data_IF_845698770632
#
_entry.id   IF_845698770632
#
_cell.length_a   1.000
_cell.length_b   1.000
_cell.length_c   1.000
_cell.angle_alpha   90.00
_cell.angle_beta   90.00
_cell.angle_gamma   90.00
#
_symmetry.space_group_name_H-M   'P 1'
#
loop_
_entity.id
_entity.type
_entity.pdbx_description
1 polymer ?
#
# COMPACT_ATOMS: atom_id res chain seq x y z
N UNK A 1 19.89 30.06 -25.88
CA UNK A 1 19.92 29.24 -25.05
C UNK A 1 19.15 28.15 -26.10
N UNK A 2 18.03 28.66 -26.83
CA UNK A 2 17.17 27.68 -27.26
C UNK A 2 18.27 27.38 -28.85
N UNK A 3 18.58 28.70 -29.62
CA UNK A 3 19.35 28.97 -30.63
C UNK A 3 20.88 28.11 -30.50
N UNK A 4 20.95 27.80 -29.48
CA UNK A 4 22.67 26.95 -29.17
C UNK A 4 22.45 25.46 -28.92
N UNK A 5 21.19 25.23 -29.23
CA UNK A 5 20.57 23.92 -29.27
C UNK A 5 20.00 23.46 -30.85
N UNK A 6 19.38 24.40 -31.18
CA UNK A 6 19.27 24.60 -32.66
C UNK A 6 19.95 24.46 -33.72
N UNK A 7 21.57 25.05 -33.19
CA UNK A 7 22.74 25.13 -34.14
C UNK A 7 23.65 24.17 -34.42
N UNK A 8 23.37 22.88 -33.74
CA UNK A 8 24.40 21.76 -34.32
C UNK A 8 23.44 19.90 -33.60
N UNK A 9 22.25 20.16 -33.74
CA UNK A 9 21.73 19.22 -34.24
C UNK A 9 21.56 18.85 -35.58
N UNK A 10 22.04 18.04 -36.07
CA UNK A 10 21.99 17.47 -37.73
C UNK A 10 23.09 18.26 -38.23
N UNK A 11 23.94 18.90 -38.07
CA UNK A 11 25.15 19.33 -39.15
C UNK A 11 25.17 18.16 -39.80
N UNK A 12 25.22 18.37 -41.39
CA UNK A 12 25.77 17.00 -42.41
C UNK A 12 26.32 16.00 -42.37
N UNK A 13 26.76 15.46 -41.07
CA UNK A 13 27.43 14.13 -40.62
C UNK A 13 27.55 14.38 -38.90
N UNK A 14 27.04 15.31 -38.29
CA UNK A 14 26.85 15.14 -37.05
C UNK A 14 25.87 14.26 -36.27
N UNK A 15 26.63 13.30 -35.22
CA UNK A 15 25.96 12.07 -34.41
C UNK A 15 25.45 12.11 -33.22
N UNK A 16 24.99 13.83 -33.31
CA UNK A 16 24.38 14.08 -31.75
C UNK A 16 22.52 13.44 -31.80
N UNK A 17 22.67 12.57 -31.42
CA UNK A 17 21.79 12.10 -31.11
C UNK A 17 21.08 12.64 -29.49
N UNK A 18 20.02 13.13 -29.24
CA UNK A 18 19.24 13.50 -28.00
C UNK A 18 19.27 12.52 -27.20
N UNK A 19 20.02 12.21 -25.98
CA UNK A 19 19.86 11.41 -25.09
C UNK A 19 19.02 11.77 -24.25
N UNK A 20 17.84 11.57 -23.40
CA UNK A 20 16.83 11.91 -22.21
C UNK A 20 17.07 10.74 -21.19
N UNK A 21 17.78 11.13 -20.52
CA UNK A 21 18.36 10.03 -19.44
C UNK A 21 16.86 10.79 -18.44
N UNK A 22 16.00 9.94 -18.62
CA UNK A 22 14.45 10.05 -17.99
C UNK A 22 14.53 9.50 -16.47
N UNK A 23 14.34 10.47 -15.29
CA UNK A 23 14.29 9.91 -13.77
C UNK A 23 13.16 9.73 -13.70
N UNK A 24 12.08 8.43 -13.85
CA UNK A 24 11.13 7.80 -13.93
C UNK A 24 10.54 6.89 -14.39
N UNK A 25 10.37 5.92 -14.00
CA UNK A 25 8.98 5.04 -14.24
C UNK A 25 8.90 4.21 -13.13
N UNK A 26 7.36 4.39 -13.17
CA UNK A 26 6.65 2.90 -12.15
C UNK A 26 5.64 2.45 -13.25
N UNK A 27 5.75 2.25 -14.25
CA UNK A 27 4.71 1.54 -14.83
C UNK A 27 5.31 0.89 -16.17
N UNK A 28 5.20 -0.51 -15.97
CA UNK A 28 5.16 -1.61 -17.19
C UNK A 28 4.63 -1.49 -18.48
N UNK A 29 3.86 -0.29 -18.84
CA UNK A 29 3.06 0.10 -19.87
C UNK A 29 2.50 1.49 -19.59
N UNK A 30 2.36 2.39 -20.94
CA UNK A 30 2.25 3.09 -21.35
C UNK A 30 3.28 3.96 -22.57
N UNK A 31 3.07 5.39 -23.48
CA UNK A 31 3.56 5.68 -24.32
C UNK A 31 4.71 5.74 -24.09
N UNK A 32 5.59 6.53 -22.82
CA UNK A 32 6.70 5.99 -22.22
C UNK A 32 8.01 4.81 -22.89
N UNK A 33 7.01 4.11 -22.50
CA UNK A 33 7.60 1.95 -22.27
C UNK A 33 7.51 1.59 -23.88
N UNK A 34 6.45 2.46 -24.75
CA UNK A 34 6.26 1.51 -25.86
C UNK A 34 7.79 2.57 -27.05
N UNK A 35 7.98 3.75 -26.42
CA UNK A 35 8.93 4.56 -27.36
C UNK A 35 10.02 4.00 -26.76
N UNK A 36 10.66 3.32 -25.62
CA UNK A 36 11.89 2.74 -25.31
C UNK A 36 11.86 0.97 -25.54
N UNK A 37 10.52 0.48 -25.92
CA UNK A 37 10.59 -0.84 -26.27
C UNK A 37 10.58 -0.82 -28.10
N UNK A 38 9.94 -0.65 -28.54
CA UNK A 38 9.71 0.03 -30.23
C UNK A 38 10.34 0.82 -30.96
N UNK A 39 11.45 1.67 -30.29
CA UNK A 39 12.04 2.71 -30.94
C UNK A 39 11.45 3.90 -31.81
N UNK A 40 11.88 4.72 -31.72
CA UNK A 40 11.10 6.23 -31.98
C UNK A 40 10.82 6.26 -33.96
N UNK A 41 11.50 5.21 -34.48
CA UNK A 41 11.03 4.92 -35.77
C UNK A 41 12.16 6.00 -35.92
N UNK A 42 13.79 6.32 -35.63
CA UNK A 42 14.57 6.34 -36.35
C UNK A 42 15.60 8.01 -35.93
N UNK A 43 14.32 8.53 -34.73
CA UNK A 43 14.62 9.76 -34.41
C UNK A 43 14.84 10.53 -33.41
N UNK A 44 15.24 9.18 -32.55
CA UNK A 44 15.07 9.60 -31.27
C UNK A 44 15.96 8.33 -30.39
N UNK A 45 16.76 8.07 -30.00
CA UNK A 45 17.35 6.87 -28.97
C UNK A 45 17.03 7.41 -27.62
N UNK A 46 16.38 6.67 -27.17
CA UNK A 46 16.36 6.51 -25.37
C UNK A 46 16.79 4.69 -25.14
N UNK A 47 17.60 5.49 -24.08
CA UNK A 47 18.24 4.16 -23.10
C UNK A 47 17.97 4.08 -21.79
N UNK A 48 17.56 3.43 -21.43
CA UNK A 48 17.55 3.25 -20.14
C UNK A 48 18.74 2.50 -19.35
N UNK A 49 19.81 3.29 -18.82
CA UNK A 49 21.09 2.37 -18.01
C UNK A 49 20.75 2.26 -16.34
N UNK A 50 20.24 1.08 -16.18
CA UNK A 50 20.25 0.64 -14.40
C UNK A 50 21.30 0.20 -14.57
N UNK A 51 21.41 0.46 -13.13
CA UNK A 51 22.72 -0.34 -12.10
C UNK A 51 22.18 -1.39 -11.46
N UNK A 52 22.65 -3.15 -11.15
CA UNK A 52 22.34 -3.72 -10.14
C UNK A 52 22.78 -3.17 -8.76
N UNK A 53 21.38 -3.02 -8.35
CA UNK A 53 21.02 -3.19 -6.89
C UNK A 53 21.93 -4.20 -5.41
N UNK A 54 22.30 -5.33 -6.38
CA UNK A 54 23.24 -6.05 -5.93
C UNK A 54 24.70 -5.38 -5.60
N UNK A 55 25.05 -5.02 -6.48
CA UNK A 55 26.34 -5.10 -6.72
C UNK A 55 26.18 -3.11 -7.05
N UNK A 56 25.41 -2.16 -6.33
CA UNK A 56 25.47 -0.85 -6.51
C UNK A 56 26.88 -0.32 -6.01
N UNK A 57 27.48 -0.56 -5.58
CA UNK A 57 28.83 -0.08 -5.21
C UNK A 57 30.26 -0.14 -6.38
N UNK A 58 29.99 -1.43 -6.87
CA UNK A 58 31.07 -1.66 -7.90
C UNK A 58 30.97 -0.73 -9.31
N UNK A 59 32.49 -0.30 -9.03
CA UNK A 59 32.14 0.64 -10.36
C UNK A 59 31.99 0.15 -12.02
N UNK A 60 31.81 -1.10 -12.52
CA UNK A 60 31.34 -1.27 -13.74
C UNK A 60 29.76 -1.02 -13.81
N UNK A 61 29.19 -1.06 -12.24
CA UNK A 61 27.64 -1.04 -12.78
C UNK A 61 27.36 0.63 -12.40
N UNK A 62 28.42 1.29 -11.75
CA UNK A 62 27.95 2.90 -11.55
C UNK A 62 28.34 3.44 -12.87
N UNK A 63 29.23 2.68 -13.73
CA UNK A 63 29.67 3.54 -15.34
C UNK A 63 28.89 2.83 -16.28
N UNK A 64 28.04 2.01 -16.01
CA UNK A 64 26.43 1.49 -16.72
C UNK A 64 25.70 2.32 -16.80
N UNK A 65 25.23 2.91 -15.41
CA UNK A 65 24.00 3.80 -15.25
C UNK A 65 24.99 5.45 -15.60
N UNK A 66 25.92 5.78 -15.63
CA UNK A 66 26.79 7.20 -15.86
C UNK A 66 27.61 7.01 -17.12
N UNK A 67 27.44 6.70 -18.04
CA UNK A 67 27.98 6.62 -19.27
C UNK A 67 29.27 8.04 -19.37
N UNK A 68 29.23 9.01 -19.43
CA UNK A 68 29.56 10.57 -19.48
C UNK A 68 30.80 10.04 -17.99
N UNK A 69 30.67 9.72 -17.31
CA UNK A 69 32.48 9.39 -16.26
C UNK A 69 33.48 8.99 -17.31
N UNK A 70 33.35 8.33 -18.56
CA UNK A 70 34.20 8.09 -19.47
C UNK A 70 35.23 9.44 -19.67
N UNK A 71 34.55 10.69 -20.13
CA UNK A 71 34.61 11.92 -20.40
C UNK A 71 35.27 12.90 -19.22
N UNK A 72 34.48 12.50 -18.28
CA UNK A 72 34.97 13.60 -16.78
C UNK A 72 35.30 13.39 -15.95
N UNK A 73 36.69 13.62 -15.54
CA UNK A 73 37.52 12.96 -14.56
C UNK A 73 36.82 13.71 -13.52
N UNK A 74 36.52 14.73 -13.74
CA UNK A 74 35.83 15.28 -12.39
C UNK A 74 34.53 14.79 -12.17
N UNK A 75 33.80 14.81 -12.83
CA UNK A 75 32.44 14.07 -12.62
C UNK A 75 32.62 12.43 -12.15
N UNK A 76 33.57 11.62 -12.61
CA UNK A 76 33.98 10.41 -11.85
C UNK A 76 34.77 10.47 -10.43
N UNK A 77 35.27 11.63 -10.49
CA UNK A 77 35.92 11.45 -8.91
C UNK A 77 34.73 12.26 -7.84
N UNK A 78 33.60 12.70 -8.20
CA UNK A 78 32.48 13.10 -7.10
C UNK A 78 31.25 12.32 -6.85
N UNK A 79 31.50 11.20 -8.00
CA UNK A 79 31.00 9.88 -7.87
C UNK A 79 31.02 8.87 -6.62
N UNK A 80 32.99 8.68 -7.14
CA UNK A 80 33.65 8.05 -6.40
C UNK A 80 33.39 8.26 -4.90
N UNK A 81 33.33 9.68 -4.55
CA UNK A 81 33.05 10.49 -3.61
C UNK A 81 31.88 10.35 -2.38
N UNK A 82 30.80 10.10 -3.68
CA UNK A 82 29.33 10.10 -3.58
C UNK A 82 28.72 8.67 -2.98
N UNK A 83 29.72 7.54 -3.78
CA UNK A 83 29.68 6.08 -3.49
C UNK A 83 29.97 5.95 -1.85
N UNK A 84 31.21 6.38 -1.96
CA UNK A 84 31.98 6.27 -0.46
C UNK A 84 31.37 6.61 0.89
N UNK A 85 30.77 8.10 0.52
CA UNK A 85 29.72 8.63 1.79
C UNK A 85 28.60 7.79 2.39
N UNK A 86 27.67 7.25 0.84
CA UNK A 86 26.72 5.95 0.50
C UNK A 86 27.13 4.27 1.00
N UNK A 87 28.13 4.52 1.71
CA UNK A 87 28.70 3.01 1.73
C UNK A 87 28.43 3.08 3.69
N UNK A 88 28.43 4.02 3.77
CA UNK A 88 28.58 4.79 5.58
C UNK A 88 26.77 5.06 6.11
N UNK A 89 26.37 6.18 4.69
CA UNK A 89 25.13 5.97 5.64
C UNK A 89 24.38 5.74 4.21
N UNK A 90 22.81 4.99 5.47
CA UNK A 90 21.78 4.42 4.59
C UNK A 90 21.00 5.33 3.43
N UNK A 91 21.08 6.42 4.24
CA UNK A 91 20.02 7.73 3.73
C UNK A 91 21.11 7.84 2.43
N UNK A 92 22.30 8.55 2.74
CA UNK A 92 23.22 8.88 1.30
C UNK A 92 23.11 7.45 0.40
N UNK A 93 22.98 6.05 0.68
CA UNK A 93 22.98 4.99 0.19
C UNK A 93 21.65 4.89 -1.29
N UNK A 94 20.44 5.53 -0.35
CA UNK A 94 19.17 5.50 -0.99
C UNK A 94 19.29 6.48 -2.46
N UNK A 95 19.53 7.87 -1.53
CA UNK A 95 19.42 8.57 -3.08
C UNK A 95 21.19 8.46 -3.78
N UNK A 96 21.50 7.59 -3.95
CA UNK A 96 23.12 7.29 -4.75
C UNK A 96 22.28 6.42 -5.65
N UNK A 97 21.58 5.06 -5.06
CA UNK A 97 20.79 4.68 -5.95
C UNK A 97 19.46 5.07 -6.88
N UNK A 98 19.09 6.31 -6.27
CA UNK A 98 18.18 6.65 -7.20
C UNK A 98 19.11 7.50 -8.38
N UNK A 99 19.65 8.68 -7.99
CA UNK A 99 20.37 9.68 -8.90
C UNK A 99 21.04 9.50 -9.53
N UNK A 100 21.87 7.96 -9.42
CA UNK A 100 23.22 7.68 -9.54
C UNK A 100 23.25 6.33 -10.76
N UNK A 101 22.50 5.32 -10.07
CA UNK A 101 22.14 4.34 -10.35
C UNK A 101 20.56 3.68 -11.36
N UNK A 102 19.63 5.38 -11.40
CA UNK A 102 18.93 4.66 -11.86
C UNK A 102 17.63 4.18 -11.66
N UNK A 103 18.03 3.40 -10.04
CA UNK A 103 17.88 2.37 -9.31
C UNK A 103 16.08 2.92 -8.73
N UNK A 104 14.94 2.35 -8.79
CA UNK A 104 13.95 2.94 -7.85
C UNK A 104 14.05 3.19 -6.31
N UNK A 105 14.31 4.70 -5.85
CA UNK A 105 14.67 5.22 -4.68
C UNK A 105 13.22 5.06 -3.98
N UNK A 106 12.99 4.65 -2.44
CA UNK A 106 12.21 4.97 -1.74
C UNK A 106 11.80 6.47 -1.52
N UNK A 107 11.27 7.34 -2.21
CA UNK A 107 9.93 7.70 -2.48
C UNK A 107 8.88 7.00 -3.03
N UNK A 108 9.14 5.62 -3.67
CA UNK A 108 8.17 4.28 -3.86
C UNK A 108 7.19 4.05 -3.09
N UNK A 109 6.21 4.43 -3.55
CA UNK A 109 4.80 3.72 -3.25
C UNK A 109 5.20 1.74 -3.01
N UNK A 110 5.55 1.49 -1.98
CA UNK A 110 5.65 0.20 -2.08
C UNK A 110 4.16 -0.93 -2.48
N UNK A 111 3.81 -2.47 -2.39
CA UNK A 111 2.64 -2.87 -2.18
C UNK A 111 2.42 -3.21 -1.11
N UNK A 112 1.31 -2.41 -0.94
CA UNK A 112 1.25 -2.90 1.13
C UNK A 112 1.98 -4.64 1.05
N UNK A 113 0.84 -5.76 0.35
CA UNK A 113 1.18 -6.78 0.48
C UNK A 113 2.16 -7.50 -1.27
N UNK A 114 2.90 -8.11 -0.91
CA UNK A 114 3.45 -8.46 -2.45
C UNK A 114 2.05 -9.41 -3.15
N UNK A 115 2.26 -10.48 -4.09
CA UNK A 115 0.91 -11.11 -4.95
C UNK A 115 1.32 -12.23 -4.20
N UNK A 116 2.59 -12.97 -4.30
CA UNK A 116 3.13 -14.26 -3.58
C UNK A 116 2.46 -14.05 -2.00
N UNK A 117 2.86 -13.10 -1.47
CA UNK A 117 2.16 -12.97 0.49
C UNK A 117 0.75 -12.87 0.63
N UNK A 118 0.00 -12.49 -0.46
CA UNK A 118 -1.59 -12.49 -0.59
C UNK A 118 -1.85 -14.24 -0.92
N UNK A 119 -1.59 -14.30 -2.02
CA UNK A 119 -1.77 -16.12 -2.36
C UNK A 119 -1.35 -16.37 -0.99
N UNK A 120 0.07 -16.92 -0.51
CA UNK A 120 0.00 -16.98 0.52
C UNK A 120 -1.09 -17.49 1.60
N UNK A 121 -1.48 -16.46 1.76
CA UNK A 121 -2.91 -16.09 2.87
C UNK A 121 -3.92 -16.41 2.47
N UNK A 122 -4.31 -16.55 0.87
CA UNK A 122 -5.43 -17.32 0.43
C UNK A 122 -5.62 -19.16 0.69
N UNK A 123 -3.93 -19.55 0.18
CA UNK A 123 -3.88 -20.86 0.34
C UNK A 123 -3.58 -21.39 1.40
N UNK A 124 -3.71 -20.73 2.70
CA UNK A 124 -3.82 -21.11 4.03
C UNK A 124 -5.17 -21.66 4.17
N UNK A 125 -5.19 -22.86 4.98
CA UNK A 125 -6.84 -23.33 4.96
C UNK A 125 -7.68 -22.60 6.57
N UNK A 126 -8.77 -21.84 6.51
CA UNK A 126 -9.13 -20.77 7.38
C UNK A 126 -9.44 -21.69 8.69
N UNK A 127 -9.09 -21.37 9.43
CA UNK A 127 -9.38 -21.87 11.07
C UNK A 127 -10.95 -21.03 10.85
N UNK A 128 -11.62 -22.00 12.43
CA UNK A 128 -13.01 -21.82 12.77
C UNK A 128 -12.64 -20.28 13.58
N UNK A 129 -14.18 -19.49 13.74
CA UNK A 129 -14.22 -18.53 14.30
C UNK A 129 -13.87 -18.50 15.70
N UNK A 130 -12.87 -18.88 16.52
CA UNK A 130 -12.66 -19.61 17.40
C UNK A 130 -12.09 -18.05 18.35
N UNK A 131 -12.60 -17.75 19.85
CA UNK A 131 -11.85 -17.17 20.35
C UNK A 131 -12.44 -15.59 20.06
N UNK A 132 -12.27 -14.28 21.22
CA UNK A 132 -12.87 -13.23 20.24
C UNK A 132 -11.58 -12.15 19.35
N UNK A 133 -12.37 -11.86 18.25
CA UNK A 133 -11.19 -10.90 17.35
C UNK A 133 -11.12 -10.41 17.87
N UNK A 134 -9.88 -9.03 17.23
CA UNK A 134 -9.71 -7.72 16.95
C UNK A 134 -10.53 -7.19 15.45
N UNK A 135 -10.96 -6.09 15.35
CA UNK A 135 -11.52 -5.31 14.48
C UNK A 135 -10.76 -4.46 14.10
N UNK A 136 -9.89 -4.14 13.04
CA UNK A 136 -9.81 -2.79 12.45
C UNK A 136 -10.75 -2.12 11.63
N UNK A 137 -11.00 -0.57 11.40
CA UNK A 137 -12.42 0.37 11.38
C UNK A 137 -11.37 1.04 10.61
N UNK A 138 -11.83 1.47 8.87
CA UNK A 138 -11.72 2.75 8.18
C UNK A 138 -13.15 3.32 8.21
N UNK A 139 -13.48 4.94 8.44
CA UNK A 139 -14.92 5.33 8.73
C UNK A 139 -14.24 6.30 7.58
N UNK A 140 -14.84 5.72 6.29
CA UNK A 140 -15.13 6.87 5.46
C UNK A 140 -15.71 8.01 5.62
N UNK A 141 -15.13 8.89 5.32
CA UNK A 141 -15.61 10.71 5.07
C UNK A 141 -16.07 11.13 3.60
N UNK A 142 -17.25 11.52 3.29
CA UNK A 142 -17.83 12.16 2.10
C UNK A 142 -18.15 10.40 1.63
N UNK A 143 -17.82 10.62 0.00
CA UNK A 143 -17.92 9.86 -1.09
C UNK A 143 -17.00 8.33 -0.55
N UNK A 144 -16.66 8.26 0.68
CA UNK A 144 -16.00 7.37 1.17
C UNK A 144 -16.45 6.11 1.20
N UNK A 145 -15.83 4.80 1.12
CA UNK A 145 -16.51 3.71 1.97
C UNK A 145 -16.00 3.45 3.37
N UNK A 146 -17.20 2.86 3.84
CA UNK A 146 -16.21 2.58 5.25
C UNK A 146 -16.38 0.89 5.32
N UNK A 147 -15.01 0.61 6.40
CA UNK A 147 -14.79 -0.73 6.20
C UNK A 147 -14.29 -1.42 7.50
N UNK A 148 -14.75 -2.86 7.79
CA UNK A 148 -14.24 -3.44 8.46
C UNK A 148 -13.59 -4.83 8.43
N UNK A 149 -12.75 -5.08 9.14
CA UNK A 149 -11.50 -6.32 9.25
C UNK A 149 -11.38 -6.94 10.30
N UNK A 150 -11.86 -7.96 10.53
CA UNK A 150 -11.94 -9.02 11.64
C UNK A 150 -10.86 -9.72 11.74
N UNK A 151 -10.08 -10.26 12.58
CA UNK A 151 -8.84 -11.42 12.84
C UNK A 151 -9.07 -11.76 14.15
N UNK A 152 -9.30 -13.07 13.86
CA UNK A 152 -9.34 -14.13 15.21
C UNK A 152 -8.23 -14.86 15.61
N UNK A 153 -7.69 -14.91 16.77
CA UNK A 153 -6.83 -15.29 17.08
C UNK A 153 -5.91 -16.61 16.66
N UNK A 154 -6.89 -17.39 15.87
CA UNK A 154 -6.27 -18.23 15.04
C UNK A 154 -5.88 -17.87 13.68
N UNK A 155 -6.18 -16.50 13.06
CA UNK A 155 -5.71 -15.52 12.23
C UNK A 155 -7.01 -16.00 11.21
N UNK A 156 -7.33 -16.92 11.38
CA UNK A 156 -8.68 -16.06 10.45
C UNK A 156 -9.04 -14.87 10.36
N UNK A 157 -8.93 -14.07 8.96
CA UNK A 157 -9.11 -13.00 8.46
C UNK A 157 -10.80 -12.78 7.73
N UNK A 158 -11.62 -11.42 7.91
CA UNK A 158 -12.47 -11.61 7.28
C UNK A 158 -12.46 -9.63 7.19
N UNK A 159 -13.63 -9.51 6.52
CA UNK A 159 -13.50 -8.43 5.74
C UNK A 159 -14.88 -7.74 5.24
N UNK A 160 -15.86 -6.88 6.01
CA UNK A 160 -17.13 -6.15 5.52
C UNK A 160 -16.39 -4.80 4.71
N UNK A 161 -17.66 -4.47 4.33
CA UNK A 161 -17.17 -2.90 4.00
C UNK A 161 -18.54 -2.45 3.18
N UNK A 162 -19.16 -1.36 3.67
CA UNK A 162 -20.24 -0.15 3.67
C UNK A 162 -20.15 0.65 2.23
N UNK A 163 -20.58 0.80 1.10
CA UNK A 163 -20.47 1.92 -0.11
C UNK A 163 -21.11 2.74 0.20
N UNK A 164 -21.49 4.02 -0.23
CA UNK A 164 -22.21 4.88 -0.15
C UNK A 164 -22.88 4.67 -1.72
N UNK A 165 -24.32 4.93 -2.02
CA UNK A 165 -25.42 4.55 -2.77
C UNK A 165 -25.08 5.64 -4.38
N UNK A 166 -24.08 7.26 -3.85
CA UNK A 166 -23.83 7.77 -4.62
C UNK A 166 -22.35 8.02 -5.08
N UNK A 167 -21.67 7.88 -5.73
CA UNK A 167 -22.13 7.22 -7.01
C UNK A 167 -22.35 5.81 -6.75
N UNK A 168 -23.39 5.28 -7.88
CA UNK A 168 -23.78 4.07 -7.89
C UNK A 168 -22.83 3.36 -7.78
N UNK A 169 -22.43 1.76 -7.25
CA UNK A 169 -21.64 0.53 -7.35
C UNK A 169 -20.97 0.43 -9.08
N UNK A 170 -21.82 0.49 -9.92
CA UNK A 170 -21.55 0.45 -11.43
C UNK A 170 -20.58 1.45 -11.25
N UNK A 171 -20.71 2.55 -11.53
CA UNK A 171 -20.38 4.30 -11.91
C UNK A 171 -19.05 3.84 -10.57
N UNK A 172 -18.46 2.93 -9.48
CA UNK A 172 -17.39 3.20 -9.01
C UNK A 172 -16.63 2.15 -9.59
N UNK A 173 -17.04 0.86 -9.26
CA UNK A 173 -16.69 -0.02 -10.62
C UNK A 173 -15.33 0.52 -11.35
N UNK A 174 -16.70 1.62 -12.65
CA UNK A 174 -15.40 1.84 -13.54
C UNK A 174 -14.50 3.18 -13.45
N UNK A 175 -14.64 3.89 -12.22
CA UNK A 175 -13.79 4.92 -11.73
C UNK A 175 -12.51 4.45 -11.16
N UNK A 176 -12.82 2.45 -10.72
CA UNK A 176 -12.03 1.93 -10.06
C UNK A 176 -11.01 0.68 -10.96
N UNK A 177 -11.63 1.21 -12.25
CA UNK A 177 -11.01 0.19 -12.97
C UNK A 177 -11.11 -1.11 -12.79
N UNK A 178 -11.86 -1.58 -12.28
CA UNK A 178 -11.81 -3.01 -11.94
C UNK A 178 -12.45 -3.80 -12.58
N UNK A 179 -12.79 -5.11 -12.74
CA UNK A 179 -13.72 -5.74 -14.03
C UNK A 179 -15.08 -5.38 -13.52
N UNK A 180 -15.73 -5.47 -14.74
CA UNK A 180 -17.35 -5.39 -14.28
C UNK A 180 -18.25 -6.28 -14.18
N UNK A 181 -18.47 -6.18 -12.93
CA UNK A 181 -19.59 -6.93 -11.56
C UNK A 181 -18.80 -7.19 -10.51
N UNK A 182 -17.72 -7.05 -10.64
CA UNK A 182 -16.84 -7.16 -9.12
C UNK A 182 -17.26 -6.73 -8.07
N UNK A 183 -17.71 -5.43 -7.85
CA UNK A 183 -18.56 -5.29 -6.47
C UNK A 183 -20.01 -5.49 -6.56
N UNK A 184 -20.60 -6.29 -7.73
CA UNK A 184 -21.73 -6.42 -7.24
C UNK A 184 -22.13 -7.78 -7.61
N UNK A 185 -20.64 -8.64 -7.88
CA UNK A 185 -20.49 -10.14 -7.32
C UNK A 185 -20.11 -9.75 -5.27
N UNK A 186 -19.99 -8.76 -4.94
CA UNK A 186 -19.18 -8.39 -3.36
C UNK A 186 -20.84 -8.25 -2.83
N UNK A 187 -21.36 -7.49 -3.43
CA UNK A 187 -22.50 -7.09 -3.01
C UNK A 187 -23.92 -8.81 -2.75
N UNK A 188 -23.83 -9.36 -3.73
CA UNK A 188 -24.92 -10.42 -4.22
C UNK A 188 -24.40 -11.28 -2.70
N UNK A 189 -22.78 -11.41 -1.86
CA UNK A 189 -21.93 -12.13 -1.32
C UNK A 189 -22.67 -11.73 -0.22
N UNK A 190 -23.10 -10.65 -0.33
CA UNK A 190 -23.22 -10.07 1.51
C UNK A 190 -21.79 -9.43 2.07
N UNK A 191 -20.55 -9.26 1.69
CA UNK A 191 -19.45 -8.63 1.52
C UNK A 191 -19.63 -7.29 1.58
N UNK A 192 -20.20 -6.44 0.40
CA UNK A 192 -19.89 -5.16 0.18
C UNK A 192 -21.86 -4.33 0.48
N UNK A 193 -22.09 -4.05 1.58
CA UNK A 193 -23.44 -3.41 1.92
C UNK A 193 -23.36 -1.88 0.28
N UNK A 194 -24.56 -1.65 0.35
CA UNK A 194 -24.56 -0.20 -0.49
C UNK A 194 -25.56 0.43 0.38
N UNK A 195 -25.59 1.66 0.96
CA UNK A 195 -26.37 3.05 1.94
C UNK A 195 -26.86 3.51 0.82
N UNK A 196 -28.49 3.35 0.44
CA UNK A 196 -29.52 3.46 -0.28
C UNK A 196 -29.42 4.84 -0.21
N UNK A 197 -29.14 5.70 -1.44
CA UNK A 197 -29.47 7.53 -0.95
C UNK A 197 -28.29 8.08 -0.48
N UNK A 198 -27.60 7.43 0.05
CA UNK A 198 -26.38 8.02 1.26
C UNK A 198 -25.16 7.98 0.12
N UNK A 199 -24.56 9.18 0.28
CA UNK A 199 -23.27 9.77 0.21
C UNK A 199 -22.36 9.45 0.97
N UNK A 200 -22.55 9.43 2.12
CA UNK A 200 -21.36 8.92 3.25
C UNK A 200 -22.53 8.00 4.35
N UNK A 201 -21.97 6.89 4.54
CA UNK A 201 -22.42 5.05 5.03
C UNK A 201 -22.21 6.33 6.65
N UNK A 202 -23.28 5.67 7.07
CA UNK A 202 -23.67 5.68 8.55
C UNK A 202 -22.53 5.03 9.36
N UNK A 203 -21.65 5.37 10.12
CA UNK A 203 -20.60 4.26 11.22
C UNK A 203 -21.44 2.75 11.55
N UNK A 204 -22.95 3.35 12.48
CA UNK A 204 -23.89 2.44 12.78
C UNK A 204 -24.27 1.02 11.64
N UNK A 205 -24.23 1.51 10.58
CA UNK A 205 -25.02 0.60 9.65
C UNK A 205 -23.39 -0.75 9.58
N UNK A 206 -22.17 -0.11 9.83
CA UNK A 206 -21.12 -0.95 9.29
C UNK A 206 -21.10 -2.10 10.75
N UNK A 207 -21.06 -0.89 11.84
CA UNK A 207 -21.47 -1.91 13.13
C UNK A 207 -21.72 -2.74 13.51
N UNK A 208 -23.35 -2.45 13.17
CA UNK A 208 -24.26 -3.53 13.15
C UNK A 208 -24.20 -4.44 12.20
N UNK A 209 -23.46 -4.31 11.45
CA UNK A 209 -23.03 -5.69 10.10
C UNK A 209 -21.54 -6.13 10.75
N UNK A 210 -20.77 -5.73 11.46
CA UNK A 210 -19.94 -6.62 12.11
C UNK A 210 -20.17 -7.57 13.26
N UNK A 211 -21.28 -6.67 14.01
CA UNK A 211 -21.38 -7.51 15.16
C UNK A 211 -22.54 -8.51 14.68
N UNK A 212 -23.49 -8.60 13.41
CA UNK A 212 -24.08 -9.57 13.16
C UNK A 212 -23.09 -10.54 12.54
N UNK A 213 -22.39 -10.05 11.72
CA UNK A 213 -21.30 -11.29 10.64
C UNK A 213 -20.38 -12.14 12.20
N UNK A 214 -19.95 -11.90 13.38
CA UNK A 214 -18.52 -11.79 13.66
C UNK A 214 -18.53 -11.87 14.91
N UNK A 215 -19.98 -11.11 15.92
CA UNK A 215 -20.20 -10.79 17.42
C UNK A 215 -19.25 -9.93 17.79
N UNK A 216 -18.60 -10.08 19.15
CA UNK A 216 -18.28 -9.03 20.06
C UNK A 216 -17.08 -9.06 19.81
N UNK A 217 -16.29 -8.16 19.66
CA UNK A 217 -14.31 -7.60 19.44
C UNK A 217 -14.18 -8.19 20.83
N UNK A 218 -12.62 -8.22 21.27
CA UNK A 218 -11.93 -8.31 22.33
C UNK A 218 -11.50 -6.55 22.29
N UNK A 219 -11.20 -6.48 20.93
CA UNK A 219 -10.87 -4.68 20.56
C UNK A 219 -11.80 -3.75 19.41
N UNK A 220 -11.60 -3.02 19.36
CA UNK A 220 -12.32 -2.62 17.90
C UNK A 220 -11.31 -1.19 17.53
N UNK A 221 -10.15 -0.95 16.79
CA UNK A 221 -9.46 0.31 16.42
C UNK A 221 -9.75 0.57 15.21
N UNK A 222 -9.80 2.27 15.22
CA UNK A 222 -10.07 3.30 13.77
C UNK A 222 -8.77 4.20 14.12
N UNK A 223 -9.05 4.57 13.08
CA UNK A 223 -8.19 6.54 13.03
C UNK A 223 -8.43 7.23 14.07
N UNK A 224 -7.65 7.73 14.66
CA UNK A 224 -8.28 8.95 15.77
C UNK A 224 -9.01 9.97 15.80
N UNK A 225 -9.04 10.07 14.07
CA UNK A 225 -10.24 11.14 13.83
C UNK A 225 -11.15 10.76 13.54
N UNK A 226 -11.40 10.03 13.48
CA UNK A 226 -12.60 8.92 13.49
C UNK A 226 -12.89 8.07 14.88
N UNK A 227 -12.50 8.60 16.03
CA UNK A 227 -12.74 7.72 17.10
C UNK A 227 -14.11 8.53 18.03
N UNK A 228 -14.26 9.80 17.61
CA UNK A 228 -15.77 9.85 18.27
C UNK A 228 -16.73 9.34 17.19
N UNK A 229 -17.27 9.51 16.43
CA UNK A 229 -18.01 8.56 15.11
C UNK A 229 -18.30 7.78 15.39
N UNK A 230 -17.18 6.45 15.41
CA UNK A 230 -16.92 5.03 16.25
C UNK A 230 -17.50 4.39 17.58
N UNK A 231 -17.32 5.43 18.47
CA UNK A 231 -17.51 5.70 19.71
C UNK A 231 -19.08 5.58 19.93
N UNK A 232 -19.49 6.76 19.56
CA UNK A 232 -20.71 6.79 19.24
C UNK A 232 -21.66 5.71 18.56
N UNK A 233 -20.78 5.32 16.83
CA UNK A 233 -21.68 3.84 16.60
C UNK A 233 -21.31 2.62 17.06
N UNK A 234 -20.36 2.61 18.44
CA UNK A 234 -20.21 1.14 19.44
C UNK A 234 -21.28 1.40 20.44
N UNK A 235 -21.90 2.58 20.58
CA UNK A 235 -22.63 2.73 21.75
C UNK A 235 -22.12 2.29 22.90
N UNK A 236 -20.83 2.21 23.59
CA UNK A 236 -20.20 1.39 24.60
C UNK A 236 -20.69 -0.51 24.43
N UNK A 237 -21.10 -0.64 23.32
CA UNK A 237 -21.01 -2.05 23.40
C UNK A 237 -19.48 -3.14 22.82
N UNK A 238 -18.41 -2.31 22.66
CA UNK A 238 -17.38 -2.92 22.90
C UNK A 238 -16.57 -1.75 23.12
N UNK A 239 -15.11 -2.25 23.27
CA UNK A 239 -14.32 -1.08 23.04
C UNK A 239 -13.54 -0.63 22.21
N UNK A 240 -13.68 0.59 22.51
CA UNK A 240 -12.64 1.23 20.71
C UNK A 240 -11.63 1.98 21.35
N UNK A 241 -10.16 1.59 20.77
CA UNK A 241 -8.89 2.55 20.59
C UNK A 241 -8.66 3.22 19.75
N UNK A 242 -8.77 4.47 19.55
CA UNK A 242 -7.82 5.44 18.63
C UNK A 242 -6.72 4.70 18.43
N UNK A 243 -6.25 4.91 17.09
CA UNK A 243 -5.18 4.80 16.70
C UNK A 243 -4.43 6.26 16.18
N UNK A 244 -3.62 6.50 15.83
CA UNK A 244 -2.65 7.73 15.35
C UNK A 244 -1.57 7.20 14.26
N UNK A 245 -1.84 7.96 13.10
CA UNK A 245 -1.12 7.71 11.74
C UNK A 245 0.40 8.44 12.07
N UNK A 246 0.56 8.56 13.26
CA UNK A 246 2.29 9.33 13.05
C UNK A 246 3.22 7.47 12.57
N UNK A 247 4.20 8.36 11.53
CA UNK A 247 4.91 7.21 11.02
C UNK A 247 5.62 6.11 11.62
N UNK A 248 6.06 5.99 12.51
CA UNK A 248 6.41 5.15 13.13
C UNK A 248 5.26 3.77 13.57
N UNK A 249 4.17 4.42 14.27
CA UNK A 249 3.00 3.63 14.71
C UNK A 249 2.68 2.89 13.49
N UNK A 250 2.61 3.19 12.30
CA UNK A 250 1.82 2.74 11.01
C UNK A 250 2.63 2.46 10.48
N UNK A 251 4.31 2.44 10.82
CA UNK A 251 4.59 1.41 10.23
C UNK A 251 4.88 0.31 11.04
N UNK A 252 4.91 0.42 12.49
CA UNK A 252 4.66 -1.02 12.92
C UNK A 252 3.29 -1.82 12.77
N UNK A 253 2.21 -1.11 12.83
CA UNK A 253 1.13 -1.81 12.06
C UNK A 253 1.11 -2.47 10.28
N UNK A 254 1.81 -1.89 9.74
CA UNK A 254 2.35 -2.20 7.90
C UNK A 254 3.01 -3.14 8.09
N UNK A 255 4.44 -3.80 8.94
CA UNK A 255 5.10 -4.61 9.38
C UNK A 255 4.36 -6.00 9.97
N UNK A 256 3.60 -5.84 10.87
CA UNK A 256 3.14 -6.66 11.52
C UNK A 256 2.12 -7.14 10.35
N UNK A 257 1.15 -6.25 9.46
CA UNK A 257 0.86 -7.38 8.45
C UNK A 257 1.45 -7.88 7.26
N UNK A 258 2.52 -7.34 7.20
CA UNK A 258 3.21 -8.04 6.29
C UNK A 258 4.07 -9.43 7.28
N UNK A 259 4.34 -9.62 8.47
CA UNK A 259 5.06 -10.15 9.40
C UNK A 259 4.03 -11.51 8.82
N UNK A 260 2.38 -11.25 9.45
CA UNK A 260 1.94 -12.21 9.48
C UNK A 260 1.06 -13.27 8.04
N UNK A 261 1.19 -12.37 7.04
CA UNK A 261 0.87 -12.57 5.49
C UNK A 261 1.93 -13.33 5.56
N UNK A 262 3.69 -13.14 5.30
CA UNK A 262 4.20 -13.73 5.21
C UNK A 262 4.26 -15.09 6.00
N UNK A 263 5.08 -15.09 7.12
CA UNK A 263 5.34 -15.95 7.96
C UNK A 263 4.51 -16.55 8.93
N UNK A 264 3.48 -15.60 9.60
CA UNK A 264 2.07 -16.07 10.23
C UNK A 264 0.98 -16.81 10.16
N UNK A 265 0.09 -16.72 10.99
CA UNK A 265 -1.20 -17.44 10.66
C UNK A 265 -1.90 -16.82 9.98
N UNK A 266 -2.31 -15.49 9.15
CA UNK A 266 -2.91 -14.90 8.63
C UNK A 266 -3.81 -15.89 7.37
N UNK A 267 -5.03 -16.12 7.61
CA UNK A 267 -5.52 -16.75 6.45
C UNK A 267 -7.05 -16.27 5.90
N UNK A 268 -6.72 -15.20 4.95
CA UNK A 268 -8.34 -14.74 4.72
C UNK A 268 -9.32 -15.74 4.05
N UNK A 269 -10.29 -16.03 4.68
CA UNK A 269 -11.97 -16.64 4.11
C UNK A 269 -12.34 -16.22 2.75
N UNK A 270 -12.84 -17.27 1.94
CA UNK A 270 -13.09 -17.28 0.44
C UNK A 270 -14.15 -15.86 0.35
N UNK A 271 -14.87 -15.87 1.27
CA UNK A 271 -15.95 -14.68 0.90
C UNK A 271 -15.22 -13.30 0.91
N UNK A 272 -14.09 -13.07 1.57
CA UNK A 272 -13.53 -11.77 2.08
C UNK A 272 -11.90 -11.63 0.85
N UNK A 273 -12.06 -12.47 0.31
CA UNK A 273 -10.75 -12.42 -0.57
C UNK A 273 -11.24 -11.18 -1.84
N UNK A 274 -12.15 -11.24 -2.53
CA UNK A 274 -12.48 -10.54 -3.64
C UNK A 274 -12.63 -9.15 -2.90
N UNK A 275 -13.15 -8.85 -1.79
CA UNK A 275 -13.02 -7.15 -1.50
C UNK A 275 -11.52 -6.91 -0.73
N UNK A 276 -10.54 -8.00 -0.07
CA UNK A 276 -9.62 -7.48 0.04
C UNK A 276 -8.82 -7.42 -0.74
N UNK A 277 -8.75 -7.93 -2.04
CA UNK A 277 -7.90 -8.05 -3.40
C UNK A 277 -8.23 -6.49 -4.02
N UNK A 278 -9.43 -6.25 -4.36
CA UNK A 278 -9.54 -4.94 -5.21
C UNK A 278 -9.54 -3.47 -3.83
N UNK A 279 -9.05 -3.78 -3.13
CA UNK A 279 -8.82 -2.50 -1.94
C UNK A 279 -6.96 -2.54 -1.83
N UNK A 280 -6.35 -3.44 -1.84
CA UNK A 280 -4.75 -3.98 -1.71
C UNK A 280 -3.71 -3.48 -2.93
N UNK A 281 -5.14 -3.44 -4.63
CA UNK A 281 -4.62 -2.73 -5.46
C UNK A 281 -4.63 -1.65 -5.66
N UNK A 282 -5.26 -0.53 -4.86
CA UNK A 282 -5.98 0.81 -4.69
C UNK A 282 -4.59 1.16 -3.78
N UNK A 283 -4.04 0.16 -2.83
CA UNK A 283 -3.69 0.72 -1.45
C UNK A 283 -1.79 0.84 -2.05
N UNK A 284 -1.13 1.37 -1.35
CA UNK A 284 0.23 1.74 -1.55
C UNK A 284 0.32 2.50 -0.20
N UNK A 285 2.24 1.96 -0.12
CA UNK A 285 2.99 2.27 1.07
C UNK A 285 3.81 3.50 1.07
N UNK A 286 3.95 4.79 1.45
CA UNK A 286 4.78 5.63 1.09
C UNK A 286 5.35 5.34 2.76
N UNK A 287 6.95 6.31 2.27
CA UNK A 287 8.19 6.06 3.25
C UNK A 287 8.39 7.53 3.16
N UNK A 288 8.88 7.53 4.38
CA UNK A 288 9.42 8.99 5.05
C UNK A 288 11.07 8.59 4.83
N UNK A 289 11.75 9.62 5.54
CA UNK A 289 13.29 10.28 5.15
C UNK A 289 13.97 9.26 6.13
N UNK A 290 12.99 8.63 7.25
CA UNK A 290 13.75 7.77 8.17
C UNK A 290 13.42 6.41 8.13
N UNK A 291 13.02 5.75 7.22
CA UNK A 291 12.58 4.84 6.73
C UNK A 291 11.60 4.25 7.29
N UNK A 292 10.05 4.93 8.43
CA UNK A 292 9.42 4.66 8.14
C UNK A 292 8.39 4.67 7.28
N UNK A 293 7.21 3.90 7.31
CA UNK A 293 6.01 3.67 6.39
C UNK A 293 4.98 3.57 6.59
N UNK A 294 3.74 4.14 5.90
CA UNK A 294 2.41 4.01 6.03
C UNK A 294 1.61 4.29 4.66
N UNK A 295 0.40 3.67 5.08
CA UNK A 295 -0.65 3.31 3.77
C UNK A 295 -0.83 4.78 3.23
N UNK A 296 -0.79 5.16 2.13
CA UNK A 296 -1.51 5.99 1.18
C UNK A 296 -2.11 5.65 -0.22
N UNK A 297 -2.90 6.47 -0.45
CA UNK A 297 -3.58 6.24 -1.79
C UNK A 297 -2.26 6.25 -3.43
N UNK A 298 -2.49 5.19 -4.02
CA UNK A 298 -1.84 5.42 -5.45
C UNK A 298 -2.35 6.87 -6.09
N UNK A 299 -1.16 7.88 -6.58
CA UNK A 299 -1.50 9.08 -7.02
C UNK A 299 -2.21 8.96 -8.08
N UNK A 300 -2.20 8.09 -8.70
CA UNK A 300 -3.08 8.27 -9.71
C UNK A 300 -4.58 7.44 -9.65
N UNK A 301 -4.51 7.09 -8.59
CA UNK A 301 -5.70 6.25 -8.50
C UNK A 301 -6.70 7.18 -7.38
N UNK A 302 -6.42 8.01 -6.95
CA UNK A 302 -6.90 9.54 -6.02
C UNK A 302 -8.80 8.87 -5.50
N UNK A 303 -9.14 8.51 -6.43
CA UNK A 303 -10.62 7.69 -6.26
C UNK A 303 -11.21 6.48 -6.10
N UNK A 304 -9.64 5.68 -5.79
CA UNK A 304 -10.31 4.16 -5.65
C UNK A 304 -10.21 4.04 -3.98
N UNK A 305 -10.71 2.82 -3.99
CA UNK A 305 -11.20 2.01 -2.62
C UNK A 305 -9.96 1.44 -1.89
N UNK A 306 -9.00 2.25 -1.28
CA UNK A 306 -8.60 1.62 0.13
C UNK A 306 -8.76 1.32 1.27
N UNK A 307 -9.89 1.47 1.57
CA UNK A 307 -10.23 1.88 2.89
C UNK A 307 -10.39 0.81 3.68
N UNK A 308 -10.47 -1.03 2.70
CA UNK A 308 -10.62 -2.28 3.92
C UNK A 308 -9.06 -2.68 3.82
N UNK A 309 -7.85 -1.94 2.68
CA UNK A 309 -6.77 -2.17 3.30
C UNK A 309 -6.17 -1.26 4.11
N UNK A 310 -6.56 -0.34 4.71
CA UNK A 310 -6.38 0.46 5.97
C UNK A 310 -7.08 0.11 7.29
N UNK A 311 -8.70 -0.80 6.96
CA UNK A 311 -8.93 -1.49 8.22
C UNK A 311 -8.00 -2.49 8.53
N UNK A 312 -7.17 -3.34 7.62
CA UNK A 312 -6.90 -4.77 7.63
C UNK A 312 -5.23 -4.36 8.27
N UNK A 313 -4.41 -3.02 7.68
CA UNK A 313 -3.61 -2.72 8.52
C UNK A 313 -3.71 -2.26 10.14
N UNK A 314 -4.85 -1.66 10.45
CA UNK A 314 -5.27 -2.01 11.59
C UNK A 314 -5.47 -2.95 12.53
N UNK A 315 -5.85 -4.09 11.71
CA UNK A 315 -6.44 -5.20 12.61
C UNK A 315 -5.44 -6.36 12.89
N UNK A 316 -4.52 -5.88 11.73
CA UNK A 316 -2.89 -6.89 11.82
C UNK A 316 -2.19 -6.20 12.90
N UNK A 317 -2.41 -5.20 12.87
CA UNK A 317 -1.17 -4.18 13.71
C UNK A 317 -1.67 -4.72 15.35
N UNK A 318 -2.95 -4.74 15.59
CA UNK A 318 -3.29 -5.40 17.65
C UNK A 318 -2.99 -6.61 17.34
N UNK A 319 -3.76 -7.15 16.31
CA UNK A 319 -3.67 -8.73 16.20
C UNK A 319 -2.34 -9.14 17.13
N UNK A 320 -1.02 -8.56 16.30
CA UNK A 320 0.23 -8.79 16.48
C UNK A 320 0.96 -8.49 18.22
N UNK A 321 -0.08 -7.40 18.27
CA UNK A 321 0.18 -6.73 19.81
C UNK A 321 -0.05 -7.16 20.94
N UNK A 322 -1.46 -7.81 20.90
CA UNK A 322 -2.53 -8.65 21.27
C UNK A 322 -1.90 -10.30 21.64
N UNK A 323 -1.24 -10.64 21.06
CA UNK A 323 -0.25 -11.99 21.10
C UNK A 323 0.47 -12.09 21.89
N UNK A 324 1.51 -10.45 22.14
CA UNK A 324 2.39 -10.45 23.14
C UNK A 324 1.67 -9.96 24.76
N UNK A 325 0.29 -9.88 24.21
CA UNK A 325 -0.11 -9.58 25.67
C UNK A 325 -0.52 -10.91 26.56
N UNK A 326 -0.09 -11.63 27.84
CA UNK A 326 -0.43 -12.43 28.03
C UNK A 326 -2.44 -12.05 28.73
N UNK A 327 -2.69 -13.30 28.40
CA UNK A 327 -4.09 -12.83 28.86
C UNK A 327 -4.58 -11.88 29.76
N UNK A 328 -5.20 -11.69 30.00
CA UNK A 328 -5.72 -10.92 31.14
C UNK A 328 -6.77 -11.99 31.94
N UNK A 329 -6.45 -11.74 33.20
CA UNK A 329 -6.55 -13.13 34.39
C UNK A 329 -8.37 -12.57 33.99
N UNK A 330 -9.09 -13.65 34.27
CA UNK A 330 -10.50 -13.60 33.92
C UNK A 330 -11.39 -13.31 35.89
N UNK A 331 -11.74 -12.24 35.60
CA UNK A 331 -12.43 -12.00 37.11
C UNK A 331 -12.84 -13.10 37.53
N UNK A 332 -12.01 -13.32 38.49
CA UNK A 332 -12.49 -14.65 39.87
C UNK A 332 -13.88 -13.97 40.52
N UNK A 333 -15.12 -14.93 40.06
CA UNK A 333 -16.45 -15.24 40.19
C UNK A 333 -16.31 -15.30 42.14
N UNK A 334 -16.05 -14.26 42.71
CA UNK A 334 -16.46 -14.93 44.57
C UNK A 334 -17.86 -14.91 44.25
N UNK A 335 -17.93 -16.44 44.66
CA UNK A 335 -19.72 -15.75 44.46
C UNK A 335 -20.03 -15.65 46.27
N UNK A 336 -20.84 -14.26 45.92
CA UNK A 336 -21.61 -13.90 47.41
C UNK A 336 -22.18 -14.78 47.98
N UNK A 337 -22.00 -15.68 48.73
CA UNK A 337 -22.80 -16.19 49.87
C UNK A 337 -23.03 -15.27 51.01
#
# INVERSE_FOLDING_TARGET
MADAILTALGKPESPMKAVFIGTLAPATSGWWHDLVNGGSKGSTFVMLRQGDRKRWDRWPVIQQANPLTRISPEFRRRLLAERDAAREDTRLKAQFLSYRLNLPTADESEVLLTVEDFDRTCARAVPAREGLPVWGFDLGGGRAWSAAVSIWPAGRCEALAVAPGIPSIDDQERRDRVPRGTYRDLVDAGTLRVAEGLRVPRPEDLVDAALNAWGEPAAAICDRFRAGDMADAAGGRFPVYPRVSRWSEAAADVRALRKIAADGPLAIADGSRGLIQASLAAARVKNDDQGSCRIAKAVHHARSRDDVAAALVLAAGVHVRSAAIPEPARPIHIPLD
#
